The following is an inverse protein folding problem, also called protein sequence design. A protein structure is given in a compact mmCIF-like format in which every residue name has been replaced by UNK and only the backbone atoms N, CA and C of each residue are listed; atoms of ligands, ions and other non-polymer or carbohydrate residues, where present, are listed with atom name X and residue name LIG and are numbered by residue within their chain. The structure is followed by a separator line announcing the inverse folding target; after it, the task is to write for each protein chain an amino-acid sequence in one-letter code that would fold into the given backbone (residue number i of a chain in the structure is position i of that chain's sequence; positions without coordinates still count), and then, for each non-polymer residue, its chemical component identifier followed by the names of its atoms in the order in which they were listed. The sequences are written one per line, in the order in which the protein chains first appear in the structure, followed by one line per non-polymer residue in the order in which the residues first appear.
data_IF_760489633466
#
_entry.id   IF_760489633466
#
_cell.length_a   1.000
_cell.length_b   1.000
_cell.length_c   1.000
_cell.angle_alpha   90.00
_cell.angle_beta   90.00
_cell.angle_gamma   90.00
#
_symmetry.space_group_name_H-M   'P 1'
#
loop_
_entity.id
_entity.type
_entity.pdbx_description
1 polymer ?
#
# COMPACT_ATOMS: atom_id res chain seq x y z
N UNK A 1 -11.66 -3.99 21.20
CA UNK A 1 -11.70 -3.80 19.80
C UNK A 1 -10.18 -4.81 19.24
N UNK A 2 -9.98 -5.25 17.92
CA UNK A 2 -8.81 -5.88 17.76
C UNK A 2 -8.04 -4.55 16.84
N UNK A 3 -6.64 -4.91 16.97
CA UNK A 3 -5.43 -3.71 15.71
C UNK A 3 -6.22 -4.32 14.56
N UNK A 4 -6.22 -3.71 13.27
CA UNK A 4 -6.26 -3.35 11.94
C UNK A 4 -5.36 -3.25 11.29
N UNK A 5 -5.33 -3.68 10.10
CA UNK A 5 -4.11 -3.35 9.01
C UNK A 5 -4.76 -2.83 7.89
N UNK A 6 -4.28 -1.34 7.45
CA UNK A 6 -4.44 -0.09 6.68
C UNK A 6 -4.12 -0.85 5.18
N UNK A 7 -4.73 -0.81 4.33
CA UNK A 7 -4.27 -0.55 2.69
C UNK A 7 -4.43 0.84 2.32
N UNK A 8 -3.09 0.96 1.92
CA UNK A 8 -3.43 2.58 1.12
C UNK A 8 -2.87 2.26 -0.60
N UNK A 9 -3.75 2.58 -1.57
CA UNK A 9 -3.92 2.53 -2.82
C UNK A 9 -2.97 3.78 -2.67
N UNK A 10 -1.92 3.50 -3.71
CA UNK A 10 -1.03 5.25 -3.90
C UNK A 10 -0.98 4.99 -5.60
N UNK A 11 -0.95 6.36 -5.99
CA UNK A 11 -1.41 6.79 -7.44
C UNK A 11 -0.33 8.07 -7.57
N UNK A 12 -0.30 7.69 -9.00
CA UNK A 12 0.43 9.13 -9.54
C UNK A 12 -1.07 10.06 -9.56
N UNK A 13 -0.48 11.28 -9.12
CA UNK A 13 -1.31 12.81 -8.96
C UNK A 13 -1.89 13.29 -10.39
N UNK A 14 -0.72 13.29 -11.22
CA UNK A 14 -0.92 13.47 -12.57
C UNK A 14 -2.19 13.31 -13.19
N UNK A 15 -3.25 13.97 -13.81
CA UNK A 15 -4.51 13.44 -14.60
C UNK A 15 -4.20 12.14 -15.66
N UNK A 16 -3.76 12.59 -16.22
CA UNK A 16 -3.60 11.23 -17.74
C UNK A 16 -3.11 9.83 -17.23
N UNK A 17 -2.13 9.91 -16.04
CA UNK A 17 -1.71 8.60 -15.23
C UNK A 17 -2.91 8.13 -14.59
N UNK A 18 -3.38 8.81 -13.81
CA UNK A 18 -4.70 8.76 -12.63
C UNK A 18 -5.64 7.94 -13.12
N UNK A 19 -6.06 8.32 -14.74
CA UNK A 19 -7.69 7.84 -15.48
C UNK A 19 -6.92 6.20 -15.84
N UNK A 20 -5.89 5.80 -16.07
CA UNK A 20 -5.48 4.71 -17.04
C UNK A 20 -5.13 4.04 -15.67
N UNK A 21 -4.52 4.23 -14.17
CA UNK A 21 -3.97 3.08 -13.32
C UNK A 21 -5.08 3.07 -11.90
N UNK A 22 -6.18 3.65 -11.80
CA UNK A 22 -6.85 3.95 -10.77
C UNK A 22 -7.59 2.63 -10.64
N UNK A 23 -8.10 1.93 -11.28
CA UNK A 23 -9.12 0.82 -11.40
C UNK A 23 -7.71 -0.17 -10.62
N UNK A 24 -6.40 -0.33 -11.47
CA UNK A 24 -5.25 -1.41 -10.96
C UNK A 24 -5.02 -1.37 -9.77
N UNK A 25 -5.04 0.13 -9.55
CA UNK A 25 -4.35 -0.22 -8.04
C UNK A 25 -4.96 -0.28 -7.15
N UNK A 26 -6.74 0.38 -7.26
CA UNK A 26 -7.68 -0.19 -6.04
C UNK A 26 -8.23 -1.81 -6.33
N UNK A 27 -7.64 -2.71 -7.47
CA UNK A 27 -7.85 -4.15 -7.28
C UNK A 27 -7.27 -4.87 -6.56
N UNK A 28 -5.61 -4.37 -6.98
CA UNK A 28 -4.55 -4.42 -6.04
C UNK A 28 -4.30 -4.23 -4.57
N UNK A 29 -4.84 -3.28 -4.17
CA UNK A 29 -5.61 -3.42 -2.48
C UNK A 29 -6.51 -4.08 -2.51
N UNK A 30 -7.38 -4.42 -3.44
CA UNK A 30 -8.66 -5.18 -2.70
C UNK A 30 -7.93 -6.92 -2.73
N UNK A 31 -7.02 -7.12 -3.89
CA UNK A 31 -6.53 -8.34 -3.82
C UNK A 31 -5.43 -8.81 -2.57
N UNK A 32 -4.80 -7.76 -2.27
CA UNK A 32 -4.17 -7.49 -0.78
C UNK A 32 -4.91 -7.66 0.57
N UNK A 33 -5.98 -7.01 0.82
CA UNK A 33 -7.21 -7.01 1.40
C UNK A 33 -7.53 -8.70 1.38
N UNK A 34 -7.91 -9.54 0.98
CA UNK A 34 -8.67 -10.72 0.93
C UNK A 34 -7.48 -11.95 0.64
N UNK A 35 -5.84 -11.24 0.41
CA UNK A 35 -5.38 -12.48 0.97
C UNK A 35 -4.68 -11.94 2.25
N UNK A 36 -4.74 -10.86 2.86
CA UNK A 36 -4.45 -10.77 4.46
C UNK A 36 -5.63 -11.57 5.23
N UNK A 37 -7.21 -11.24 5.02
CA UNK A 37 -8.23 -11.46 5.92
C UNK A 37 -8.20 -13.08 5.57
N UNK A 38 -7.71 -13.65 4.77
CA UNK A 38 -8.05 -14.92 3.99
C UNK A 38 -6.81 -15.84 4.95
N UNK A 39 -5.83 -15.24 5.38
CA UNK A 39 -4.62 -15.95 6.04
C UNK A 39 -4.54 -15.86 7.13
N UNK A 40 -4.38 -14.34 7.49
CA UNK A 40 -4.40 -13.98 8.82
C UNK A 40 -4.84 -13.86 9.71
N UNK A 41 -5.12 -14.73 11.33
CA UNK A 41 -5.53 -14.79 12.03
C UNK A 41 -5.10 -13.84 13.52
N UNK A 42 -6.18 -13.78 14.02
CA UNK A 42 -5.99 -13.22 15.59
C UNK A 42 -5.61 -14.61 16.15
N UNK A 43 -5.30 -14.24 17.49
CA UNK A 43 -5.25 -15.63 18.66
C UNK A 43 -6.60 -15.92 18.85
N UNK A 44 -7.33 -15.25 18.51
CA UNK A 44 -8.68 -16.19 19.03
C UNK A 44 -9.10 -16.98 17.43
N UNK A 45 -8.29 -17.06 16.71
CA UNK A 45 -8.44 -17.51 14.94
C UNK A 45 -9.69 -17.30 14.42
N UNK A 46 -10.22 -15.53 14.98
CA UNK A 46 -10.97 -14.94 13.92
C UNK A 46 -10.06 -13.89 13.10
N UNK A 47 -10.67 -13.83 11.10
CA UNK A 47 -9.89 -13.34 10.52
C UNK A 47 -9.45 -11.62 10.69
N UNK A 48 -8.31 -11.47 10.75
CA UNK A 48 -7.42 -10.01 10.83
C UNK A 48 -8.22 -9.15 9.87
N UNK A 49 -8.79 -8.39 10.39
CA UNK A 49 -9.70 -7.26 9.34
C UNK A 49 -8.87 -6.27 8.41
N UNK A 50 -8.97 -5.73 7.55
CA UNK A 50 -8.28 -4.77 6.60
C UNK A 50 -9.43 -3.53 6.42
N UNK A 51 -9.04 -2.56 6.25
CA UNK A 51 -9.37 -0.99 5.98
C UNK A 51 -8.80 -0.43 4.87
N UNK A 52 -9.63 0.01 3.90
CA UNK A 52 -8.57 0.49 3.09
C UNK A 52 -8.98 1.89 2.35
N UNK A 53 -8.34 2.78 2.69
CA UNK A 53 -8.68 4.25 1.98
C UNK A 53 -9.77 4.49 1.27
N UNK A 54 -10.52 5.38 1.69
CA UNK A 54 -11.87 5.45 1.05
C UNK A 54 -11.64 6.08 -0.51
N UNK A 55 -10.38 6.81 -1.04
CA UNK A 55 -9.72 7.21 -1.86
C UNK A 55 -8.69 6.78 -2.68
N UNK A 56 -8.32 6.53 -3.70
CA UNK A 56 -6.64 6.14 -4.18
C UNK A 56 -5.57 7.83 -3.48
N UNK A 57 -5.01 7.73 -2.98
CA UNK A 57 -3.52 8.53 -2.39
C UNK A 57 -2.99 9.28 -3.71
N UNK A 58 -3.24 10.41 -4.11
CA UNK A 58 -2.25 11.14 -4.98
C UNK A 58 -1.02 11.91 -4.61
N UNK A 59 -1.85 12.86 -3.06
CA UNK A 59 -0.91 13.40 -2.54
C UNK A 59 -1.25 13.58 -1.13
N UNK A 60 -1.01 14.77 -0.22
CA UNK A 60 -0.93 15.20 1.00
C UNK A 60 -2.43 14.94 1.22
N UNK A 61 -3.28 15.78 0.93
CA UNK A 61 -4.55 16.15 1.20
C UNK A 61 -5.45 14.27 1.41
N UNK A 62 -5.08 13.57 0.35
CA UNK A 62 -6.21 12.32 0.53
C UNK A 62 -5.07 11.27 1.25
N UNK A 63 -3.59 11.49 1.35
CA UNK A 63 -3.03 11.02 2.76
C UNK A 63 -3.50 11.13 4.35
N UNK A 64 -3.56 12.60 4.09
CA UNK A 64 -4.40 13.06 5.67
C UNK A 64 -5.10 12.17 5.79
N UNK A 65 -6.67 12.06 4.88
CA UNK A 65 -8.24 11.91 5.11
C UNK A 65 -7.71 10.47 5.07
N UNK A 66 -6.79 9.62 4.76
CA UNK A 66 -6.33 7.97 4.69
C UNK A 66 -5.96 7.78 6.16
N UNK A 67 -5.38 8.91 6.90
CA UNK A 67 -4.56 9.02 8.24
C UNK A 67 -5.48 9.15 9.52
N UNK A 68 -6.41 9.95 9.12
CA UNK A 68 -7.43 10.04 10.00
C UNK A 68 -9.22 9.18 10.19
N UNK A 69 -8.77 8.34 8.42
CA UNK A 69 -10.39 6.88 8.56
C UNK A 69 -9.12 5.53 9.21
N UNK A 70 -7.98 5.96 9.64
CA UNK A 70 -7.16 4.50 10.01
C UNK A 70 -6.99 5.01 11.43
N UNK A 71 -7.13 5.88 12.02
CA UNK A 71 -6.91 6.53 13.50
C UNK A 71 -8.54 6.22 14.02
N UNK A 72 -9.26 6.55 12.98
CA UNK A 72 -10.73 6.33 13.76
C UNK A 72 -10.89 4.23 13.81
N UNK A 73 -10.20 3.85 13.11
CA UNK A 73 -10.41 2.59 13.08
C UNK A 73 -9.49 1.48 13.79
N UNK A 74 -8.60 2.06 14.36
CA UNK A 74 -7.71 1.30 15.56
C UNK A 74 -6.64 0.69 14.58
N UNK A 75 -6.33 1.14 13.35
CA UNK A 75 -5.31 0.53 12.09
C UNK A 75 -4.01 1.22 13.32
N UNK A 76 -3.15 -0.26 13.36
CA UNK A 76 -2.10 -0.23 13.75
C UNK A 76 -0.55 -0.55 12.66
N UNK A 77 -1.12 -1.24 11.36
CA UNK A 77 0.02 -1.67 10.69
C UNK A 77 -0.46 -1.02 9.26
N UNK A 78 0.47 -0.28 8.62
CA UNK A 78 -0.40 0.22 7.04
C UNK A 78 0.68 -1.09 5.91
N UNK A 79 -0.48 -0.98 4.90
CA UNK A 79 0.46 -1.24 3.57
C UNK A 79 0.33 -0.68 2.61
N UNK A 80 1.37 0.02 1.82
CA UNK A 80 1.12 0.74 0.41
C UNK A 80 1.20 0.01 -0.29
N UNK A 81 -0.07 0.20 -1.30
CA UNK A 81 0.53 -0.48 -2.58
C UNK A 81 0.63 0.51 -3.61
N UNK A 82 1.23 -0.05 -4.86
CA UNK A 82 1.31 0.67 -5.57
C UNK A 82 1.75 0.24 -7.12
N UNK A 83 1.14 0.30 -7.94
CA UNK A 83 1.97 -0.12 -9.51
C UNK A 83 2.69 0.67 -10.45
N UNK A 84 2.72 2.06 -10.07
CA UNK A 84 3.20 3.30 -10.68
C UNK A 84 4.13 4.27 -9.97
N UNK A 85 4.84 5.48 -10.52
CA UNK A 85 5.14 6.49 -9.67
C UNK A 85 4.85 7.53 -8.58
N UNK A 86 5.14 7.94 -8.07
CA UNK A 86 4.53 9.14 -6.97
C UNK A 86 5.69 9.88 -6.28
N UNK A 87 5.14 10.93 -5.62
CA UNK A 87 5.93 11.46 -4.80
C UNK A 87 5.91 10.54 -3.09
N UNK A 88 6.32 10.08 -2.76
CA UNK A 88 6.88 9.52 -1.78
C UNK A 88 6.53 10.69 -0.47
N UNK A 89 7.27 11.93 -0.69
CA UNK A 89 7.14 12.80 0.78
C UNK A 89 5.79 13.03 0.79
N UNK A 90 4.73 13.14 -0.03
CA UNK A 90 3.38 13.73 -0.32
C UNK A 90 2.13 12.53 0.09
N UNK A 91 3.01 11.20 0.10
CA UNK A 91 1.95 9.86 -0.11
C UNK A 91 2.15 9.15 1.33
N UNK A 92 3.27 9.09 1.74
CA UNK A 92 4.21 8.38 2.75
C UNK A 92 3.11 8.17 3.91
N UNK A 93 3.05 7.13 5.20
CA UNK A 93 2.28 7.26 5.88
C UNK A 93 2.97 8.03 7.17
N UNK A 94 3.17 9.14 7.31
CA UNK A 94 3.33 9.49 8.31
C UNK A 94 2.77 9.53 9.87
N UNK A 95 2.21 7.99 10.54
CA UNK A 95 1.69 8.29 11.88
C UNK A 95 2.92 7.12 12.17
N UNK A 96 3.64 7.66 13.36
CA UNK A 96 4.87 7.55 14.10
C UNK A 96 4.71 5.71 14.80
N UNK A 97 3.42 5.67 14.87
CA UNK A 97 2.78 4.67 15.71
C UNK A 97 2.63 3.09 14.58
N UNK A 98 2.59 3.30 13.63
CA UNK A 98 2.13 2.47 12.90
C UNK A 98 2.72 1.87 12.51
N UNK A 99 2.90 0.15 11.96
CA UNK A 99 4.19 -0.39 11.44
C UNK A 99 3.83 -0.30 9.81
N UNK A 100 4.81 -0.19 9.06
CA UNK A 100 4.61 0.10 7.51
C UNK A 100 5.52 -0.65 6.73
N UNK A 101 4.47 -1.14 5.77
CA UNK A 101 5.29 -1.82 4.20
C UNK A 101 4.54 -1.38 3.14
N UNK A 102 5.38 -1.20 2.29
CA UNK A 102 5.08 -0.34 1.03
C UNK A 102 5.41 -1.76 -0.01
N UNK A 103 4.34 -2.48 -1.10
CA UNK A 103 4.71 -3.29 -2.14
C UNK A 103 4.71 -2.46 -3.27
N UNK A 104 5.87 -2.32 -4.09
CA UNK A 104 6.11 -1.76 -5.25
C UNK A 104 5.44 -3.22 -6.36
N UNK A 105 4.48 -3.02 -7.20
CA UNK A 105 4.47 -3.70 -8.08
C UNK A 105 6.44 -3.55 -9.03
N UNK A 106 6.21 -4.91 -9.34
CA UNK A 106 7.80 -4.65 -10.19
C UNK A 106 7.13 -5.17 -11.79
N UNK A 107 6.88 -4.28 -12.66
CA UNK A 107 5.79 -4.18 -13.85
C UNK A 107 7.16 -3.47 -15.26
N UNK A 108 7.06 -4.00 -16.31
CA UNK A 108 7.71 -3.51 -17.33
C UNK A 108 7.30 -2.22 -17.92
N UNK A 109 5.92 -1.67 -17.16
CA UNK A 109 6.26 0.20 -17.52
C UNK A 109 4.91 0.40 -15.93
N UNK A 110 5.19 1.53 -15.82
CA UNK A 110 5.03 2.15 -14.83
C UNK A 110 5.73 1.51 -13.47
N UNK A 111 7.05 1.37 -13.04
CA UNK A 111 7.62 0.90 -11.96
C UNK A 111 7.49 1.31 -11.10
N UNK A 112 5.89 0.28 -9.84
CA UNK A 112 5.81 0.59 -8.63
C UNK A 112 7.25 0.57 -7.53
N UNK A 113 7.95 0.05 -7.66
CA UNK A 113 9.49 -0.76 -7.64
C UNK A 113 10.45 1.09 -7.22
N UNK A 114 10.16 1.88 -8.00
CA UNK A 114 10.65 2.89 -8.41
C UNK A 114 9.82 4.17 -6.80
N UNK A 115 8.93 3.71 -6.90
CA UNK A 115 8.00 4.56 -5.78
C UNK A 115 8.52 3.41 -4.50
N UNK A 116 8.81 2.25 -4.60
CA UNK A 116 9.10 1.83 -2.96
C UNK A 116 10.25 2.20 -2.89
N UNK A 117 11.61 2.64 -3.69
CA UNK A 117 12.55 3.00 -3.53
C UNK A 117 12.79 4.33 -2.71
N UNK A 118 12.29 4.99 -3.09
CA UNK A 118 11.64 6.47 -2.79
C UNK A 118 10.66 6.34 -1.34
N UNK A 119 10.15 6.04 -1.56
CA UNK A 119 9.17 5.84 -0.03
C UNK A 119 9.75 5.61 1.19
N UNK A 120 10.72 4.39 0.87
CA UNK A 120 11.26 4.11 2.15
C UNK A 120 12.87 4.84 2.46
N UNK A 121 13.33 5.50 1.63
CA UNK A 121 14.28 6.53 1.67
C UNK A 121 13.57 7.43 2.60
N UNK A 122 12.20 8.47 1.90
CA UNK A 122 11.15 9.00 2.90
C UNK A 122 11.31 8.87 4.19
N UNK A 123 10.74 7.71 4.67
CA UNK A 123 10.54 7.11 5.65
C UNK A 123 12.10 7.16 6.73
N UNK A 124 12.94 6.26 5.79
CA UNK A 124 14.07 6.19 6.62
C UNK A 124 14.73 7.65 7.30
N UNK A 125 14.86 8.74 6.28
CA UNK A 125 15.22 10.02 6.72
C UNK A 125 14.46 11.01 7.83
N UNK A 126 12.87 10.25 7.99
CA UNK A 126 11.81 10.33 9.04
C UNK A 126 11.98 9.93 10.44
N UNK A 127 12.90 8.55 10.65
CA UNK A 127 13.40 7.66 11.54
C UNK A 127 12.12 6.86 11.48
N UNK A 128 11.19 6.85 10.49
CA UNK A 128 10.29 5.93 10.80
C UNK A 128 10.62 4.66 9.93
N UNK A 129 10.72 3.69 10.92
CA UNK A 129 11.09 1.93 10.05
C UNK A 129 9.91 1.83 9.36
N UNK A 130 10.36 1.15 8.07
CA UNK A 130 9.20 0.84 6.93
C UNK A 130 10.01 -0.58 6.36
N UNK A 131 9.41 -0.87 5.81
CA UNK A 131 9.74 -2.42 4.85
C UNK A 131 9.20 -2.70 3.51
N UNK A 132 9.76 -2.84 2.51
CA UNK A 132 9.50 -3.42 1.40
C UNK A 132 9.33 -4.45 1.06
N UNK A 133 8.05 -4.69 -0.07
CA UNK A 133 7.54 -6.21 -0.44
C UNK A 133 8.18 -5.25 -1.92
N UNK A 134 8.17 -6.60 -2.97
CA UNK A 134 8.15 -6.70 -4.56
C UNK A 134 8.90 -8.06 -4.70
N UNK A 135 8.02 -8.25 -6.11
CA UNK A 135 8.56 -9.50 -6.78
C UNK A 135 9.57 -9.54 -7.38
N UNK A 136 10.17 -10.62 -7.72
CA UNK A 136 11.50 -11.32 -8.11
C UNK A 136 11.17 -10.75 -10.02
N UNK A 137 10.18 -11.62 -10.14
CA UNK A 137 9.53 -11.58 -11.83
C UNK A 137 9.28 -10.33 -11.82
N UNK A 138 9.06 -9.91 -13.30
CA UNK A 138 8.58 -8.63 -14.07
C UNK A 138 7.52 -8.83 -14.24
N UNK A 139 6.34 -8.54 -13.92
CA UNK A 139 4.72 -8.95 -14.24
C UNK A 139 4.52 -7.66 -15.61
N UNK A 140 3.58 -8.36 -16.53
CA UNK A 140 3.04 -7.17 -17.33
C UNK A 140 2.10 -6.14 -17.20
N UNK A 141 2.45 -5.37 -17.46
CA UNK A 141 1.08 -3.52 -17.30
C UNK A 141 -0.35 -3.91 -16.84
N UNK A 142 -0.83 -5.38 -17.42
CA UNK A 142 -2.23 -5.46 -17.07
C UNK A 142 -2.64 -6.56 -15.95
N UNK A 143 -1.26 -7.32 -15.50
CA UNK A 143 -1.46 -7.96 -14.26
C UNK A 143 -1.70 -7.02 -13.06
N UNK A 144 -2.93 -8.25 -12.46
CA UNK A 144 -3.14 -7.37 -11.05
C UNK A 144 -2.99 -8.27 -9.85
N UNK A 145 -2.63 -9.62 -10.31
CA UNK A 145 -2.10 -11.16 -9.43
C UNK A 145 -0.94 -10.63 -8.18
N UNK A 146 -1.10 -11.02 -7.24
CA UNK A 146 -0.06 -11.14 -6.09
C UNK A 146 0.57 -12.49 -6.69
N UNK A 147 2.15 -12.27 -7.31
CA UNK A 147 2.76 -13.56 -7.36
C UNK A 147 3.38 -14.15 -5.91
N UNK A 148 3.67 -15.49 -5.93
CA UNK A 148 3.84 -16.36 -4.89
C UNK A 148 4.93 -15.79 -4.00
N UNK A 149 5.96 -15.15 -4.33
CA UNK A 149 7.48 -14.69 -3.72
C UNK A 149 6.58 -13.40 -2.90
N UNK A 150 5.79 -12.78 -3.50
CA UNK A 150 4.99 -10.93 -2.72
C UNK A 150 4.29 -12.17 -1.83
N UNK A 151 3.83 -12.99 -2.07
CA UNK A 151 2.52 -13.45 -1.52
C UNK A 151 3.21 -13.77 0.28
N UNK A 152 4.47 -14.51 0.33
CA UNK A 152 5.12 -15.38 1.06
C UNK A 152 5.68 -14.23 2.42
N UNK A 153 5.97 -12.93 1.26
CA UNK A 153 6.33 -11.69 2.33
C UNK A 153 5.28 -11.02 3.28
#
# INVERSE_FOLDING_TARGET
MNPKIGIRPIIDGRRAERANLEDKIMQMALSAKALIEGNVRYPDGTPVECVISDTTISGSAQAAACAEKFSKNNVVATLSVTSCWCYGSETMDTDPTTIKAVWGFNGTENPGAVYLAAVLAAHAQKGYPAFGIYGCDVQDKGDTSIPDDVREK
#
